data_IF_145175128208
#
_entry.id   IF_145175128208
#
_cell.length_a   1.000
_cell.length_b   1.000
_cell.length_c   1.000
_cell.angle_alpha   90.00
_cell.angle_beta   90.00
_cell.angle_gamma   90.00
#
_symmetry.space_group_name_H-M   'P 1'
#
loop_
_entity.id
_entity.type
_entity.pdbx_description
1 polymer ?
#
# COMPACT_ATOMS: atom_id res chain seq x y z
N UNK A 1 -5.71 15.82 17.78
CA UNK A 1 -6.76 15.47 17.23
C UNK A 1 -6.79 14.33 16.35
N UNK A 2 -7.52 13.71 15.58
CA UNK A 2 -7.82 12.16 15.66
C UNK A 2 -6.09 11.88 14.38
N UNK A 3 -5.52 10.93 14.64
CA UNK A 3 -4.45 10.42 13.28
C UNK A 3 -3.42 11.21 13.68
N UNK A 4 -3.16 12.04 14.94
CA UNK A 4 -2.16 12.86 15.34
C UNK A 4 -2.02 14.06 14.92
N UNK A 5 -2.99 14.51 13.98
CA UNK A 5 -2.90 16.39 13.63
C UNK A 5 -3.81 16.98 14.72
N UNK A 6 -3.04 17.99 14.71
CA UNK A 6 -3.56 19.28 15.23
C UNK A 6 -4.55 20.13 14.08
N UNK A 7 -5.28 20.90 14.88
CA UNK A 7 -6.29 21.42 14.26
C UNK A 7 -5.86 21.75 12.46
N UNK A 8 -4.71 22.27 13.04
CA UNK A 8 -4.20 23.03 11.56
C UNK A 8 -3.35 22.60 10.86
N UNK A 9 -2.96 20.72 10.67
CA UNK A 9 -2.33 20.59 10.29
C UNK A 9 -2.89 19.69 8.95
N UNK A 10 -4.30 19.48 8.94
CA UNK A 10 -4.63 18.79 7.59
C UNK A 10 -4.11 19.52 5.77
N UNK A 11 -3.68 20.35 5.60
CA UNK A 11 -2.80 20.44 4.34
C UNK A 11 -1.64 20.38 4.48
N UNK A 12 -1.06 20.29 6.24
CA UNK A 12 0.69 19.99 5.99
C UNK A 12 1.16 18.37 6.29
N UNK A 13 -0.04 17.74 6.45
CA UNK A 13 0.04 16.17 6.30
C UNK A 13 -1.03 15.92 5.08
N UNK A 14 -1.10 16.42 4.01
CA UNK A 14 -2.42 15.44 3.04
C UNK A 14 -1.83 14.87 2.41
N UNK A 15 -2.36 14.22 1.69
CA UNK A 15 -1.76 12.46 0.49
C UNK A 15 -0.79 12.91 -0.01
N UNK A 16 0.43 12.33 -0.09
CA UNK A 16 1.40 12.65 -0.35
C UNK A 16 1.81 10.93 -0.93
N UNK A 17 2.61 11.09 -2.52
CA UNK A 17 3.70 9.67 -2.57
C UNK A 17 2.79 9.01 -2.89
N UNK A 18 2.81 7.83 -3.48
CA UNK A 18 2.27 6.40 -4.31
C UNK A 18 0.98 6.06 -3.72
N UNK A 19 1.40 5.96 -2.16
CA UNK A 19 -0.03 5.64 -1.67
C UNK A 19 -0.86 6.57 -1.00
N UNK A 20 -0.28 7.64 -0.86
CA UNK A 20 -1.45 9.12 -0.81
C UNK A 20 -1.81 8.74 0.96
N UNK A 21 0.36 8.71 1.44
CA UNK A 21 0.45 8.65 3.14
C UNK A 21 -0.46 10.19 3.36
N UNK A 22 -0.75 10.26 4.64
CA UNK A 22 -1.43 10.99 4.46
C UNK A 22 -2.11 10.91 6.59
N UNK A 23 -1.91 12.24 6.92
CA UNK A 23 -1.86 12.43 8.71
C UNK A 23 -0.74 12.18 8.87
N UNK A 24 -0.49 12.77 10.02
CA UNK A 24 0.95 13.24 10.72
C UNK A 24 1.38 11.53 11.46
N UNK A 25 0.35 11.00 11.95
CA UNK A 25 0.82 9.34 12.59
C UNK A 25 1.51 8.57 11.37
N UNK A 26 1.05 8.34 9.95
CA UNK A 26 1.70 7.76 8.83
C UNK A 26 2.67 8.47 8.37
N UNK A 27 3.04 9.56 8.58
CA UNK A 27 4.29 10.36 8.01
C UNK A 27 5.53 9.86 8.98
N UNK A 28 5.15 9.75 10.27
CA UNK A 28 5.70 9.57 11.43
C UNK A 28 6.05 8.00 11.37
N UNK A 29 5.15 7.21 11.20
CA UNK A 29 5.10 5.73 10.60
C UNK A 29 6.68 5.24 9.38
N UNK A 30 6.07 6.09 8.27
CA UNK A 30 7.09 5.54 7.14
C UNK A 30 7.59 6.07 7.14
N UNK A 31 7.92 7.39 7.84
CA UNK A 31 9.62 8.38 8.14
C UNK A 31 10.66 7.57 8.91
N UNK A 32 10.03 6.24 10.05
CA UNK A 32 11.02 5.97 10.68
C UNK A 32 11.12 4.61 10.09
N UNK A 33 10.39 3.51 9.58
CA UNK A 33 10.67 2.84 8.39
C UNK A 33 11.58 2.91 7.39
N UNK A 34 11.68 4.33 6.45
CA UNK A 34 12.50 4.66 5.82
C UNK A 34 14.06 5.26 6.20
N UNK A 35 13.88 5.87 7.01
CA UNK A 35 14.93 6.64 8.04
C UNK A 35 14.67 8.13 7.25
N UNK A 36 13.67 8.31 7.42
CA UNK A 36 13.22 10.24 6.70
C UNK A 36 12.67 10.93 8.05
N UNK A 37 13.11 12.12 8.23
CA UNK A 37 12.13 12.83 9.27
C UNK A 37 11.04 13.25 7.83
N UNK A 38 9.94 12.59 7.83
CA UNK A 38 8.58 12.49 7.14
C UNK A 38 7.80 13.15 7.99
N UNK A 39 7.79 13.81 9.03
CA UNK A 39 7.36 14.92 10.00
C UNK A 39 7.46 15.94 9.81
N UNK A 40 8.78 16.48 10.00
CA UNK A 40 9.31 17.89 9.94
C UNK A 40 9.46 18.25 8.54
N UNK A 41 9.31 16.95 7.48
CA UNK A 41 9.49 17.61 6.09
C UNK A 41 8.62 17.00 5.10
N UNK A 42 7.45 16.88 5.35
CA UNK A 42 6.39 16.17 4.74
C UNK A 42 6.70 16.05 2.86
N UNK A 43 7.08 17.27 2.78
CA UNK A 43 7.47 17.42 1.13
C UNK A 43 8.53 16.51 0.91
N UNK A 44 9.42 15.58 1.24
CA UNK A 44 10.24 14.70 1.30
C UNK A 44 9.69 14.02 0.03
N UNK A 45 8.13 13.43 0.59
CA UNK A 45 7.27 12.54 -0.12
C UNK A 45 7.01 13.07 -1.56
N UNK A 46 6.89 14.32 -1.88
CA UNK A 46 7.22 14.64 -3.44
C UNK A 46 8.15 14.01 -4.30
N UNK A 47 9.31 13.88 -3.88
CA UNK A 47 10.58 13.28 -4.11
C UNK A 47 10.11 11.77 -5.21
N UNK A 48 10.45 11.60 -6.13
CA UNK A 48 10.01 9.84 -6.28
C UNK A 48 10.88 8.83 -6.00
N UNK A 49 11.94 8.95 -5.53
CA UNK A 49 12.33 8.06 -4.69
C UNK A 49 12.42 7.73 -3.14
N UNK A 50 12.06 8.47 -2.74
CA UNK A 50 11.55 9.02 -1.23
C UNK A 50 9.98 8.26 -1.44
N UNK A 51 9.13 8.66 -2.00
CA UNK A 51 7.87 8.12 -2.40
C UNK A 51 7.74 6.59 -3.03
N UNK A 52 9.13 6.09 -3.53
CA UNK A 52 9.24 4.60 -3.40
C UNK A 52 9.48 4.00 -2.39
N UNK A 53 10.49 4.35 -1.77
CA UNK A 53 11.02 3.97 -0.72
C UNK A 53 9.51 3.56 0.13
N UNK A 54 8.48 4.54 0.60
CA UNK A 54 7.66 4.90 1.63
C UNK A 54 6.36 3.78 1.16
N UNK A 55 6.66 3.76 -0.66
CA UNK A 55 5.33 2.97 -1.23
C UNK A 55 5.98 1.40 -0.80
N UNK A 56 6.96 1.22 -0.67
CA UNK A 56 7.90 -0.58 -0.48
C UNK A 56 7.27 -0.49 1.39
N UNK A 57 7.38 0.51 1.94
CA UNK A 57 7.81 0.12 3.64
C UNK A 57 5.80 -0.05 3.99
N UNK A 58 4.81 0.85 3.26
CA UNK A 58 3.61 0.82 3.39
C UNK A 58 3.00 -0.74 3.33
N UNK A 59 3.56 -1.77 1.67
CA UNK A 59 3.31 -2.54 0.99
C UNK A 59 3.55 -3.84 2.07
N UNK A 60 4.75 -3.99 2.97
CA UNK A 60 5.74 -4.60 3.39
C UNK A 60 4.91 -4.56 4.77
N UNK A 61 4.45 -3.50 5.52
CA UNK A 61 3.82 -3.90 6.56
C UNK A 61 2.33 -4.03 6.39
N UNK A 62 1.55 -3.65 5.54
CA UNK A 62 0.21 -4.13 5.13
C UNK A 62 -0.15 -5.95 5.27
N UNK A 63 1.08 -6.26 3.97
CA UNK A 63 0.92 -7.59 3.75
C UNK A 63 1.61 -8.33 5.38
N UNK A 64 1.70 -7.97 5.87
CA UNK A 64 2.56 -8.53 7.47
C UNK A 64 1.30 -8.65 8.00
N UNK A 65 0.61 -7.38 8.15
CA UNK A 65 -0.58 -7.34 9.16
C UNK A 65 -1.46 -8.03 8.64
N UNK A 66 -1.84 -7.98 7.45
CA UNK A 66 -2.83 -9.06 6.59
C UNK A 66 -2.19 -10.09 6.94
N UNK A 67 -1.46 -10.52 6.51
CA UNK A 67 -1.11 -12.19 6.70
C UNK A 67 -1.56 -12.58 8.17
N UNK A 68 -0.85 -11.70 9.44
CA UNK A 68 -1.48 -12.03 10.58
C UNK A 68 -2.94 -12.18 10.86
N UNK A 69 -3.52 -11.18 10.55
CA UNK A 69 -4.70 -10.76 10.64
C UNK A 69 -6.01 -12.05 9.86
N UNK A 70 -4.94 -12.75 8.70
CA UNK A 70 -5.93 -13.65 8.07
C UNK A 70 -6.99 -13.05 6.72
N UNK A 71 -6.56 -11.75 6.34
CA UNK A 71 -7.07 -10.92 5.51
C UNK A 71 -7.05 -11.74 4.17
N UNK A 72 -5.41 -12.51 3.52
CA UNK A 72 -5.51 -13.08 2.38
C UNK A 72 -6.07 -14.71 2.55
N UNK A 73 -6.79 -15.10 3.08
CA UNK A 73 -7.23 -16.71 3.25
C UNK A 73 -7.94 -16.99 1.92
N UNK A 74 -9.03 -16.02 1.68
CA UNK A 74 -10.19 -15.93 0.60
C UNK A 74 -9.42 -16.62 -0.87
N UNK A 75 -7.61 -16.13 -0.82
CA UNK A 75 -6.98 -16.16 -1.93
C UNK A 75 -5.95 -17.67 -1.65
N UNK A 76 -6.35 -18.41 -0.05
CA UNK A 76 -5.01 -19.55 -0.42
C UNK A 76 -4.39 -19.11 0.06
N UNK A 77 -4.25 -17.61 0.95
CA UNK A 77 -2.93 -17.10 0.91
C UNK A 77 -2.65 -17.27 2.75
N UNK A 78 -1.93 -18.04 3.20
CA UNK A 78 -1.59 -17.92 4.41
C UNK A 78 -0.38 -17.41 5.29
N UNK A 79 1.07 -17.42 4.24
CA UNK A 79 1.96 -16.70 4.36
C UNK A 79 2.66 -16.91 3.21
N UNK A 80 4.10 -16.29 3.08
CA UNK A 80 4.59 -15.63 2.14
C UNK A 80 4.74 -16.75 0.71
N UNK A 81 4.71 -17.93 1.06
CA UNK A 81 5.11 -19.30 0.46
C UNK A 81 3.94 -19.40 -0.59
N UNK A 82 2.84 -18.64 -0.12
CA UNK A 82 1.75 -19.03 -1.15
C UNK A 82 1.86 -18.27 -2.22
N UNK A 83 1.68 -17.09 -2.17
CA UNK A 83 1.95 -15.72 -3.16
C UNK A 83 3.11 -16.55 -4.52
N UNK A 84 2.82 -17.45 -5.38
CA UNK A 84 3.47 -18.50 -6.27
C UNK A 84 3.31 -17.67 -8.15
N UNK A 85 2.40 -16.74 -8.15
CA UNK A 85 1.90 -17.06 -9.19
C UNK A 85 1.92 -14.81 -9.36
N UNK A 86 1.57 -14.35 -10.52
CA UNK A 86 1.00 -13.01 -10.72
C UNK A 86 -0.12 -12.91 -10.06
N UNK A 87 -0.83 -13.88 -10.95
CA UNK A 87 -2.23 -14.09 -10.10
C UNK A 87 -2.71 -13.28 -8.84
N UNK A 88 -2.22 -14.10 -8.06
CA UNK A 88 -2.51 -14.52 -6.52
C UNK A 88 -1.64 -13.36 -5.73
N UNK A 89 -0.68 -12.83 -6.01
CA UNK A 89 -0.05 -11.57 -5.74
C UNK A 89 -0.39 -10.18 -6.46
N UNK A 90 -1.30 -9.97 -7.55
CA UNK A 90 -2.43 -9.18 -7.44
C UNK A 90 -3.18 -8.66 -6.98
N UNK A 91 -3.85 -10.10 -6.73
CA UNK A 91 -5.02 -10.17 -6.04
C UNK A 91 -5.19 -9.26 -4.05
N UNK A 92 -3.75 -9.78 -3.98
CA UNK A 92 -3.29 -9.25 -2.56
C UNK A 92 -2.75 -7.94 -2.43
N UNK A 93 -2.10 -7.59 -3.64
CA UNK A 93 -1.68 -6.01 -3.86
C UNK A 93 -2.96 -5.25 -3.82
N UNK A 94 -3.76 -5.58 -4.87
CA UNK A 94 -5.26 -5.19 -4.81
C UNK A 94 -6.38 -5.16 -3.31
N UNK A 95 -5.78 -6.01 -2.79
CA UNK A 95 -6.88 -6.32 -1.47
C UNK A 95 -6.35 -4.90 -0.18
N UNK A 96 -4.45 -4.93 -0.30
CA UNK A 96 -3.94 -3.96 0.52
C UNK A 96 -4.49 -2.71 0.05
N UNK A 97 -4.34 -2.36 -1.05
CA UNK A 97 -4.90 -0.80 -1.95
C UNK A 97 -5.81 -0.49 -1.45
N UNK A 98 -7.06 -1.36 -1.61
CA UNK A 98 -8.51 -1.63 -0.85
C UNK A 98 -8.63 -1.18 0.36
N UNK A 99 -7.66 -1.55 1.15
CA UNK A 99 -7.82 -2.12 2.58
C UNK A 99 -8.24 -3.32 2.62
N UNK A 100 -7.54 -3.62 4.28
CA UNK A 100 -7.70 -5.46 4.25
C UNK A 100 -9.16 -5.92 4.44
N UNK A 101 -9.66 -4.76 5.55
CA UNK A 101 -11.40 -5.22 5.13
C UNK A 101 -12.51 -4.83 3.95
N UNK A 102 -12.15 -4.47 2.76
CA UNK A 102 -12.41 -4.44 1.14
C UNK A 102 -12.81 -5.91 0.56
N UNK A 103 -14.05 -6.31 0.52
CA UNK A 103 -14.58 -7.27 0.08
C UNK A 103 -14.27 -7.60 -1.56
N UNK A 104 -13.54 -8.14 -1.74
CA UNK A 104 -12.98 -8.18 -3.07
C UNK A 104 -14.05 -8.68 -4.06
N UNK A 105 -15.41 -9.14 -3.67
CA UNK A 105 -16.51 -9.44 -4.50
C UNK A 105 -17.06 -7.97 -5.04
N UNK A 106 -16.54 -7.12 -4.55
CA UNK A 106 -16.87 -5.84 -5.04
C UNK A 106 -17.16 -6.03 -6.48
N UNK A 107 -17.55 -5.34 -7.55
CA UNK A 107 -17.69 -4.98 -8.89
C UNK A 107 -16.55 -4.22 -9.11
N UNK A 108 -16.57 -2.34 -8.33
CA UNK A 108 -15.66 -1.99 -8.42
C UNK A 108 -13.94 -2.70 -8.13
N UNK A 109 -13.86 -2.99 -7.09
CA UNK A 109 -12.87 -4.33 -6.89
C UNK A 109 -11.93 -5.07 -7.75
N UNK A 110 -13.22 -5.59 -8.24
CA UNK A 110 -12.99 -6.60 -9.15
C UNK A 110 -12.43 -6.13 -10.69
N UNK A 111 -12.91 -5.15 -11.02
CA UNK A 111 -12.58 -4.57 -12.06
C UNK A 111 -11.31 -3.56 -11.92
N UNK A 112 -11.06 -3.47 -10.89
CA UNK A 112 -9.46 -2.72 -10.49
C UNK A 112 -8.46 -4.07 -10.30
N UNK A 113 -8.97 -5.25 -10.39
CA UNK A 113 -7.84 -6.39 -10.47
C UNK A 113 -7.98 -6.77 -11.89
N UNK A 114 -8.79 -6.50 -12.20
CA UNK A 114 -8.78 -7.10 -13.86
C UNK A 114 -7.94 -5.99 -14.61
N UNK A 115 -7.80 -4.77 -14.73
CA UNK A 115 -7.08 -3.58 -15.44
C UNK A 115 -5.38 -3.89 -14.73
N UNK A 116 -5.09 -4.25 -13.20
CA UNK A 116 -4.09 -4.15 -12.86
C UNK A 116 -3.25 -5.87 -13.67
N UNK A 117 -3.90 -6.70 -13.24
CA UNK A 117 -3.39 -8.01 -13.75
C UNK A 117 -2.98 -7.74 -15.24
N UNK A 118 -3.84 -7.26 -15.67
CA UNK A 118 -3.78 -7.04 -17.23
C UNK A 118 -2.48 -6.34 -17.55
N UNK A 119 -1.87 -4.84 -16.84
CA UNK A 119 -0.63 -4.58 -16.89
C UNK A 119 0.14 -5.20 -16.27
N UNK A 120 0.56 -6.07 -15.63
CA UNK A 120 1.09 -7.21 -14.88
C UNK A 120 1.96 -8.07 -15.73
N UNK A 121 0.71 -9.15 -16.39
CA UNK A 121 0.81 -9.49 -17.20
C UNK A 121 1.44 -9.40 -18.71
N UNK A 122 1.25 -7.81 -19.07
CA UNK A 122 1.75 -7.08 -20.60
C UNK A 122 3.78 -6.80 -19.81
N UNK A 123 3.97 -6.77 -18.48
CA UNK A 123 4.88 -6.19 -18.24
C UNK A 123 5.83 -7.67 -18.02
N UNK A 124 5.39 -9.11 -17.64
CA UNK A 124 5.55 -9.82 -17.40
C UNK A 124 6.42 -10.52 -19.33
N UNK A 125 5.19 -10.46 -19.71
CA UNK A 125 5.44 -10.92 -21.46
C UNK A 125 6.68 -9.77 -21.86
N UNK A 126 6.80 -8.38 -21.34
CA UNK A 126 7.93 -7.56 -22.08
C UNK A 126 9.16 -7.93 -21.54
N UNK A 127 9.75 -8.60 -20.50
CA UNK A 127 10.46 -8.59 -19.44
C UNK A 127 11.07 -10.34 -19.42
N UNK A 128 9.98 -10.84 -20.22
CA UNK A 128 10.52 -12.60 -19.84
C UNK A 128 11.34 -13.12 -21.36
#
# INVERSE_FOLDING_TARGET
GKYGNLPNEGFKYRGRGFNQITFKDLYSKYGKMIGRDLVTYPDLLNDPKVAADAAAAYFSSELTAGLKAGSFKKFNVTDLAAIKDTATATKVAIQINAGRGTDFNNAVVQEGYNKAKGVVDSLYTMIA
#
